data_IF_595152534949
#
_entry.id   IF_595152534949
#
_cell.length_a   1.000
_cell.length_b   1.000
_cell.length_c   1.000
_cell.angle_alpha   90.00
_cell.angle_beta   90.00
_cell.angle_gamma   90.00
#
_symmetry.space_group_name_H-M   'P 1'
#
loop_
_entity.id
_entity.type
_entity.pdbx_description
1 polymer ?
#
# COMPACT_ATOMS: atom_id res chain seq x y z
N UNK A 1 -2.35 -5.62 1.39
CA UNK A 1 -1.73 -7.17 0.55
C UNK A 1 -0.89 -7.18 0.32
N UNK A 2 -0.18 -8.25 -0.43
CA UNK A 2 1.26 -8.27 -1.14
C UNK A 2 2.09 -8.40 -0.53
N UNK A 3 3.49 -7.69 -0.80
CA UNK A 3 4.32 -7.56 -0.27
C UNK A 3 4.85 -6.71 1.41
N UNK A 4 3.64 -5.28 1.28
CA UNK A 4 3.34 -4.94 2.23
C UNK A 4 3.02 -5.35 3.33
N UNK A 5 1.70 -6.11 3.20
CA UNK A 5 1.10 -7.17 4.21
C UNK A 5 1.99 -8.50 4.75
N UNK A 6 2.93 -8.42 4.10
CA UNK A 6 4.07 -9.51 4.69
C UNK A 6 4.47 -8.94 5.40
N UNK A 7 5.60 -7.35 5.20
CA UNK A 7 6.40 -6.71 5.73
C UNK A 7 5.46 -6.49 6.94
N UNK A 8 4.47 -6.37 6.66
CA UNK A 8 3.45 -5.11 8.23
C UNK A 8 3.51 -6.36 9.76
N UNK A 9 3.03 -7.55 8.77
CA UNK A 9 2.82 -8.50 9.64
C UNK A 9 2.77 -9.61 9.81
N UNK A 10 3.74 -10.49 9.22
CA UNK A 10 4.14 -11.91 9.14
C UNK A 10 5.69 -12.08 9.05
N UNK A 11 6.54 -10.93 8.37
CA UNK A 11 8.18 -11.31 8.21
C UNK A 11 9.04 -10.01 8.17
N UNK A 12 9.85 -9.83 9.28
CA UNK A 12 10.92 -8.79 8.46
C UNK A 12 11.13 -8.87 6.90
N UNK A 13 10.15 -7.85 6.00
CA UNK A 13 10.99 -7.89 4.60
C UNK A 13 11.57 -6.74 4.12
N UNK A 14 13.18 -6.73 3.69
CA UNK A 14 13.85 -5.41 3.75
C UNK A 14 13.63 -4.91 2.78
N UNK A 15 12.31 -4.94 1.42
CA UNK A 15 12.20 -3.73 0.64
C UNK A 15 10.57 -3.94 -0.10
N UNK A 16 9.78 -3.06 0.27
CA UNK A 16 9.00 -2.67 -0.82
C UNK A 16 8.38 -1.56 -1.42
N UNK A 17 8.84 -1.19 -2.27
CA UNK A 17 8.67 -0.07 -3.23
C UNK A 17 7.14 0.36 -3.00
N UNK A 18 5.85 -0.33 -2.74
CA UNK A 18 4.72 -0.07 -2.71
C UNK A 18 4.09 -0.86 -2.25
N UNK A 19 2.58 -0.20 -2.20
CA UNK A 19 1.72 -0.95 -1.19
C UNK A 19 0.73 -0.98 -2.26
N UNK A 20 0.37 -2.33 -2.14
CA UNK A 20 -1.08 -3.09 -3.20
C UNK A 20 -2.33 -3.55 -2.09
N UNK A 21 -3.59 -2.35 -2.40
CA UNK A 21 -4.43 -2.48 -1.41
C UNK A 21 -5.70 -2.36 -1.98
N UNK A 22 -6.85 -2.87 -1.37
CA UNK A 22 -8.02 -2.99 -1.71
C UNK A 22 -8.32 -1.76 -1.01
N UNK A 23 -9.17 -0.25 -2.02
CA UNK A 23 -9.02 0.46 -1.33
C UNK A 23 -10.54 0.59 -1.58
N UNK A 24 -11.20 1.22 0.00
CA UNK A 24 -13.02 1.74 -0.04
C UNK A 24 -13.09 2.33 0.67
N UNK A 25 -13.68 3.71 0.55
CA UNK A 25 -13.74 4.40 -0.88
C UNK A 25 -12.62 4.36 -1.74
N UNK A 26 -12.07 4.22 -3.07
CA UNK A 26 -11.27 4.23 -3.81
C UNK A 26 -10.38 5.64 -3.64
N UNK A 27 -11.67 6.25 -4.68
CA UNK A 27 -11.54 7.75 -5.12
C UNK A 27 -10.06 8.73 -3.55
N UNK A 28 -11.35 8.39 -2.77
CA UNK A 28 -10.78 9.74 -1.83
C UNK A 28 -9.33 9.35 -1.16
N UNK A 29 -9.34 7.98 -1.13
CA UNK A 29 -8.25 7.45 -0.73
C UNK A 29 -6.97 7.44 -1.97
N UNK A 30 -6.90 7.66 -2.90
CA UNK A 30 -6.10 7.93 -3.77
C UNK A 30 -5.82 9.10 -4.15
N UNK A 31 -6.65 9.99 -3.55
CA UNK A 31 -6.53 11.41 -3.61
C UNK A 31 -5.97 11.95 -2.06
N UNK A 32 -5.76 11.55 -0.75
CA UNK A 32 -4.86 11.58 -0.42
C UNK A 32 -3.37 10.65 -0.43
N UNK A 33 -3.33 9.82 -0.45
CA UNK A 33 -2.26 8.93 -1.26
C UNK A 33 -1.61 9.73 -2.29
N UNK A 34 -1.98 10.48 -3.43
CA UNK A 34 -1.68 11.54 -4.24
C UNK A 34 -0.75 12.89 -3.53
N UNK A 35 -1.12 13.36 -2.57
CA UNK A 35 -0.69 14.57 -1.53
C UNK A 35 0.07 13.58 -0.53
N UNK A 36 0.32 12.69 0.17
CA UNK A 36 1.30 12.02 0.52
C UNK A 36 2.95 11.58 -0.27
N UNK A 37 2.06 11.56 -1.53
CA UNK A 37 3.26 11.09 -2.60
C UNK A 37 3.98 12.49 -3.01
N UNK A 38 3.45 13.67 -3.07
CA UNK A 38 3.88 15.15 -3.33
C UNK A 38 5.24 15.65 -2.22
N UNK A 39 4.06 15.37 -1.05
CA UNK A 39 4.93 16.04 0.08
C UNK A 39 6.54 15.11 0.20
N UNK A 40 6.36 13.70 0.04
CA UNK A 40 7.67 12.78 0.30
C UNK A 40 8.44 12.84 -0.92
N UNK A 41 7.73 13.22 -1.95
CA UNK A 41 8.78 12.66 -3.21
C UNK A 41 8.53 11.44 -3.94
N UNK A 42 7.46 10.65 -3.08
CA UNK A 42 7.48 9.11 -3.78
C UNK A 42 6.52 9.07 -5.01
N UNK A 43 6.54 8.26 -5.77
CA UNK A 43 6.06 8.20 -7.05
C UNK A 43 4.43 7.55 -6.41
N UNK A 44 4.16 8.82 -7.62
CA UNK A 44 2.84 8.23 -7.79
C UNK A 44 1.71 7.69 -7.43
N UNK A 45 2.69 6.40 -7.46
CA UNK A 45 1.88 4.53 -7.65
C UNK A 45 2.05 3.94 -6.68
N UNK A 46 2.69 4.78 -5.99
CA UNK A 46 3.10 3.49 -4.17
C UNK A 46 2.44 3.45 -3.37
N UNK A 47 0.91 4.04 -3.78
CA UNK A 47 -0.34 3.44 -3.10
C UNK A 47 -1.17 3.22 -4.78
N UNK A 48 -0.96 1.06 -4.22
CA UNK A 48 -2.22 1.23 -5.93
C UNK A 48 -3.16 0.04 -5.74
N UNK A 49 -4.08 -0.10 -6.65
CA UNK A 49 -5.38 -1.04 -6.43
C UNK A 49 -4.94 -2.03 -7.31
N UNK A 50 -3.84 -2.69 -8.11
CA UNK A 50 -3.83 -2.91 -9.35
C UNK A 50 -4.13 -4.51 -8.76
N UNK A 51 -3.67 -5.03 -7.38
CA UNK A 51 -3.95 -6.40 -6.88
C UNK A 51 -5.20 -6.75 -6.30
N UNK A 52 -6.30 -5.72 -6.70
CA UNK A 52 -7.88 -5.81 -6.27
C UNK A 52 -8.24 -7.10 -6.73
N UNK A 53 -7.53 -6.84 -8.27
CA UNK A 53 -8.49 -8.55 -9.49
C UNK A 53 -7.90 -9.44 -8.95
N UNK A 54 -7.10 -9.80 -7.85
CA UNK A 54 -6.21 -11.37 -7.95
C UNK A 54 -6.66 -11.35 -6.08
N UNK A 55 -7.11 -10.59 -5.65
CA UNK A 55 -8.33 -11.21 -4.32
C UNK A 55 -8.99 -12.24 -4.92
N UNK A 56 -8.83 -13.22 -3.91
CA UNK A 56 -9.82 -14.41 -4.28
C UNK A 56 -11.55 -14.08 -3.96
N UNK A 57 -12.54 -14.02 -4.80
CA UNK A 57 -13.90 -13.57 -5.45
C UNK A 57 -14.61 -14.86 -4.83
N UNK A 58 -14.42 -16.01 -5.21
CA UNK A 58 -14.89 -17.20 -4.92
C UNK A 58 -15.22 -18.03 -3.48
N UNK A 59 -14.56 -19.14 -3.16
CA UNK A 59 -15.15 -19.77 -2.22
C UNK A 59 -14.09 -19.90 -1.29
N UNK A 60 -12.91 -19.45 -1.16
CA UNK A 60 -12.29 -18.73 -0.01
C UNK A 60 -12.33 -17.72 0.51
N UNK A 61 -12.88 -17.12 1.44
CA UNK A 61 -12.79 -15.85 2.03
C UNK A 61 -11.05 -15.80 2.08
N UNK A 62 -10.52 -13.95 2.30
CA UNK A 62 -8.85 -14.21 2.44
C UNK A 62 -8.88 -13.53 3.39
N UNK A 63 -10.10 -14.12 4.80
CA UNK A 63 -9.27 -13.93 5.97
C UNK A 63 -8.56 -12.27 6.54
N UNK A 64 -9.61 -11.48 6.05
CA UNK A 64 -8.87 -10.01 6.75
C UNK A 64 -8.84 -10.07 8.19
N UNK A 65 -7.54 -9.65 8.62
CA UNK A 65 -7.03 -9.65 9.97
C UNK A 65 -7.04 -7.68 10.16
N UNK A 66 -7.67 -7.01 10.96
CA UNK A 66 -7.58 -5.29 11.04
C UNK A 66 -6.28 -5.42 11.77
N UNK A 67 -5.07 -4.56 11.58
CA UNK A 67 -4.11 -4.34 11.79
C UNK A 67 -4.15 -3.00 12.74
N UNK A 68 -4.80 -2.48 12.08
CA UNK A 68 -5.16 -0.49 12.33
C UNK A 68 -6.50 -0.34 12.34
N UNK A 69 -7.18 0.36 13.48
CA UNK A 69 -8.60 1.49 13.30
C UNK A 69 -8.80 2.23 13.96
N UNK A 70 -9.39 3.18 13.37
CA UNK A 70 -9.39 3.97 14.07
C UNK A 70 -10.94 4.92 13.49
N UNK A 71 -11.47 6.13 13.64
CA UNK A 71 -12.86 6.92 13.42
C UNK A 71 -12.32 7.22 12.44
N UNK A 72 -13.07 6.42 11.22
CA UNK A 72 -13.05 7.21 9.68
C UNK A 72 -12.56 5.82 8.83
N UNK A 73 -11.36 4.78 9.92
CA UNK A 73 -10.04 4.33 9.12
C UNK A 73 -10.03 2.83 9.41
N UNK A 74 -9.73 1.64 8.57
CA UNK A 74 -9.84 0.69 9.19
C UNK A 74 -8.77 0.13 7.96
N UNK A 75 -7.22 -0.75 8.61
CA UNK A 75 -6.83 -0.94 7.76
C UNK A 75 -6.60 -2.42 8.17
N UNK A 76 -6.24 -3.85 7.00
CA UNK A 76 -6.77 -5.18 7.02
C UNK A 76 -5.36 -5.59 5.98
N UNK A 77 -5.27 -6.17 6.84
CA UNK A 77 -4.59 -7.68 5.77
C UNK A 77 -4.73 -8.73 5.80
N UNK A 78 -4.42 -9.13 4.39
CA UNK A 78 -5.08 -10.39 3.86
C UNK A 78 -4.26 -11.73 5.12
N UNK A 79 -4.76 -12.91 5.30
CA UNK A 79 -4.63 -14.30 5.95
C UNK A 79 -3.19 -14.65 5.23
N UNK A 80 -2.11 -15.45 6.10
CA UNK A 80 -1.21 -16.13 5.24
C UNK A 80 -1.40 -17.05 4.07
N UNK A 81 -2.34 -18.02 4.12
CA UNK A 81 -2.92 -18.83 3.44
C UNK A 81 -3.31 -17.80 2.51
N UNK A 82 -4.14 -17.10 2.39
CA UNK A 82 -4.61 -16.15 1.01
C UNK A 82 -3.32 -15.58 0.70
N UNK A 83 -2.48 -15.08 0.77
CA UNK A 83 -1.10 -14.47 0.39
C UNK A 83 -0.57 -15.29 0.18
N UNK A 84 0.15 -16.49 0.53
CA UNK A 84 0.12 -17.96 -0.54
C UNK A 84 -0.35 -18.09 -1.43
N UNK A 85 -2.09 -17.64 -1.73
CA UNK A 85 -2.47 -18.47 -2.93
C UNK A 85 -2.36 -17.43 -3.84
N UNK A 86 -2.57 -15.82 -3.39
CA UNK A 86 -1.63 -14.92 -4.59
C UNK A 86 -0.70 -15.29 -5.04
N UNK A 87 0.85 -15.55 -3.98
CA UNK A 87 2.26 -15.49 -4.59
C UNK A 87 1.88 -16.76 -5.53
N UNK A 88 1.82 -17.79 -5.27
CA UNK A 88 1.45 -19.13 -6.04
C UNK A 88 0.87 -18.88 -7.63
N UNK A 89 -0.48 -18.35 -7.77
CA UNK A 89 -1.15 -17.45 -8.73
C UNK A 89 -0.13 -16.12 -9.59
N UNK A 90 0.32 -15.59 -8.96
CA UNK A 90 1.98 -14.88 -9.41
C UNK A 90 2.90 -15.25 -9.71
N UNK A 91 3.34 -15.96 -9.11
CA UNK A 91 5.07 -17.23 -9.56
C UNK A 91 5.98 -16.16 -9.67
N UNK A 92 6.35 -14.82 -9.79
CA UNK A 92 7.37 -13.90 -10.27
C UNK A 92 8.35 -14.62 -9.88
N UNK A 93 9.29 -15.13 -10.79
CA UNK A 93 10.64 -15.86 -10.44
C UNK A 93 11.88 -14.57 -9.64
N UNK A 94 12.38 -14.63 -8.98
CA UNK A 94 13.27 -13.90 -8.31
C UNK A 94 12.79 -12.91 -7.22
N UNK A 95 11.44 -12.83 -7.59
CA UNK A 95 10.91 -11.81 -6.52
C UNK A 95 9.81 -12.18 -5.43
N UNK A 96 9.25 -13.45 -5.58
CA UNK A 96 8.17 -14.18 -4.75
C UNK A 96 9.06 -15.55 -4.58
N UNK A 97 9.96 -15.94 -4.65
CA UNK A 97 10.48 -17.31 -4.24
C UNK A 97 10.75 -17.25 -2.40
N UNK A 98 11.33 -16.05 -2.51
CA UNK A 98 11.26 -16.37 -0.18
C UNK A 98 10.03 -15.91 0.49
N UNK A 99 9.01 -15.40 -0.60
CA UNK A 99 7.98 -14.75 0.04
C UNK A 99 7.12 -16.20 -0.22
N UNK A 100 6.87 -17.32 -0.99
CA UNK A 100 6.42 -18.23 -1.11
C UNK A 100 6.98 -19.08 0.32
N UNK A 101 8.53 -19.68 0.20
CA UNK A 101 8.95 -20.11 1.15
C UNK A 101 8.60 -19.86 2.73
N UNK A 102 8.51 -18.45 3.29
CA UNK A 102 8.36 -18.52 4.36
C UNK A 102 6.73 -18.49 4.66
N UNK A 103 6.22 -18.15 3.80
CA UNK A 103 4.55 -18.56 3.67
C UNK A 103 3.92 -20.35 3.44
N UNK A 104 5.24 -21.10 3.21
CA UNK A 104 4.61 -22.21 2.91
C UNK A 104 5.45 -22.88 4.31
N UNK A 105 6.17 -22.58 5.40
CA UNK A 105 6.62 -22.71 6.65
C UNK A 105 5.63 -21.86 7.59
N UNK A 106 5.05 -20.64 7.52
CA UNK A 106 3.56 -20.13 8.30
C UNK A 106 2.67 -20.63 7.90
N UNK A 107 2.64 -21.28 6.68
CA UNK A 107 0.70 -21.78 6.50
C UNK A 107 0.99 -23.76 6.96
N UNK A 108 2.08 -24.18 7.32
CA UNK A 108 2.69 -25.30 7.77
C UNK A 108 2.18 -26.45 5.91
N UNK A 109 2.73 -26.36 5.23
CA UNK A 109 2.58 -26.47 3.52
C UNK A 109 3.48 -27.32 3.47
N UNK A 110 3.11 -29.26 3.50
CA UNK A 110 4.82 -29.83 3.38
C UNK A 110 4.93 -30.30 2.09
N UNK A 111 4.38 -30.28 0.85
CA UNK A 111 5.23 -30.27 -0.27
C UNK A 111 4.04 -29.61 -1.51
N UNK A 112 3.97 -29.84 -2.39
CA UNK A 112 3.40 -29.44 -3.80
C UNK A 112 2.44 -29.69 -4.03
N UNK A 113 1.52 -30.71 -4.14
CA UNK A 113 0.46 -31.51 -3.68
C UNK A 113 -0.69 -30.81 -2.85
N UNK A 114 0.00 -30.28 -1.82
CA UNK A 114 -0.53 -29.19 -0.45
C UNK A 114 -0.96 -27.73 -0.77
N UNK A 115 0.26 -27.38 -1.77
CA UNK A 115 -0.14 -26.29 -2.51
C UNK A 115 -1.10 -26.03 -3.22
N UNK A 116 -0.94 -26.91 -3.96
CA UNK A 116 -2.12 -26.95 -5.40
C UNK A 116 -3.50 -27.17 -4.84
N UNK A 117 -3.46 -27.81 -3.82
CA UNK A 117 -4.79 -28.01 -2.55
C UNK A 117 -5.31 -26.25 -2.23
N UNK A 118 -4.46 -25.71 -1.43
CA UNK A 118 -4.05 -24.32 -1.10
C UNK A 118 -4.88 -23.71 -2.46
N UNK A 119 -4.34 -23.55 -3.27
CA UNK A 119 -4.40 -22.75 -4.40
C UNK A 119 -5.59 -22.89 -5.09
N UNK A 120 -6.37 -24.01 -5.09
CA UNK A 120 -7.66 -24.38 -5.70
C UNK A 120 -8.91 -24.32 -4.98
N UNK A 121 -8.73 -23.90 -3.60
CA UNK A 121 -9.58 -23.50 -2.42
C UNK A 121 -9.86 -21.90 -2.37
N UNK A 122 -8.56 -21.52 -3.27
CA UNK A 122 -8.67 -19.45 -3.48
C UNK A 122 -9.27 -19.21 -5.26
N UNK A 123 -8.39 -20.16 -5.64
CA UNK A 123 -8.76 -19.78 -7.47
C UNK A 123 -8.89 -21.28 -7.77
N UNK A 124 -10.07 -21.67 -7.89
CA UNK A 124 -11.06 -23.01 -8.60
C UNK A 124 -10.77 -22.81 -9.76
N UNK A 125 -9.71 -23.82 -10.40
CA UNK A 125 -9.94 -24.58 -11.57
C UNK A 125 -8.91 -24.01 -12.50
N UNK A 126 -7.97 -23.11 -11.94
CA UNK A 126 -6.70 -22.71 -12.34
C UNK A 126 -5.91 -23.52 -12.71
N UNK A 127 -5.42 -24.96 -11.51
CA UNK A 127 -4.66 -25.41 -10.99
C UNK A 127 -3.24 -24.97 -11.15
N UNK A 128 -1.99 -25.87 -10.44
CA UNK A 128 -1.42 -25.20 -10.78
C UNK A 128 -0.66 -24.94 -11.61
N UNK A 129 0.15 -23.16 -11.79
CA UNK A 129 0.83 -22.48 -12.60
C UNK A 129 2.02 -23.25 -12.78
N UNK A 130 2.80 -23.75 -14.14
CA UNK A 130 4.26 -24.30 -14.43
C UNK A 130 5.38 -23.20 -14.05
N UNK A 131 4.75 -22.26 -13.76
CA UNK A 131 6.00 -20.90 -12.57
C UNK A 131 6.27 -21.35 -11.47
N UNK A 132 5.02 -21.40 -10.88
CA UNK A 132 5.19 -22.09 -9.49
C UNK A 132 5.36 -23.15 -9.23
N UNK A 133 5.02 -24.40 -9.98
CA UNK A 133 6.10 -25.57 -9.65
C UNK A 133 7.66 -25.60 -9.90
N UNK A 134 7.60 -25.09 -10.80
CA UNK A 134 9.23 -24.40 -10.72
C UNK A 134 9.93 -23.82 -9.60
N UNK A 135 9.18 -23.09 -9.00
CA UNK A 135 9.33 -22.64 -7.71
C UNK A 135 9.42 -23.42 -6.46
N UNK A 136 8.47 -24.40 -6.34
CA UNK A 136 8.39 -25.23 -5.68
C UNK A 136 9.47 -26.62 -5.09
N UNK A 137 9.14 -26.54 -6.22
CA UNK A 137 10.46 -28.11 -6.54
C UNK A 137 11.79 -27.77 -5.77
N UNK A 138 12.79 -26.70 -5.98
CA UNK A 138 13.79 -26.03 -5.29
C UNK A 138 13.63 -26.05 -3.76
N UNK A 139 12.40 -25.28 -3.75
CA UNK A 139 12.03 -25.15 -2.49
C UNK A 139 11.77 -26.04 -1.41
N UNK A 140 11.21 -27.13 -1.94
CA UNK A 140 11.13 -28.26 -1.02
C UNK A 140 12.54 -29.27 -1.29
N UNK A 141 13.09 -29.39 -2.37
CA UNK A 141 14.29 -29.75 -2.40
C UNK A 141 15.21 -29.22 -1.58
N UNK A 142 15.40 -27.83 -1.46
CA UNK A 142 16.31 -27.33 -0.16
C UNK A 142 15.54 -27.51 1.01
N UNK A 143 14.24 -27.67 1.24
CA UNK A 143 13.68 -27.83 2.32
C UNK A 143 12.79 -26.46 3.39
N UNK A 144 11.87 -25.97 3.65
CA UNK A 144 11.04 -25.26 4.39
C UNK A 144 12.34 -24.01 5.49
N UNK A 145 12.33 -23.04 5.17
CA UNK A 145 12.82 -21.96 5.99
C UNK A 145 12.23 -22.20 7.39
N UNK A 146 13.23 -22.05 8.55
CA UNK A 146 12.14 -22.05 10.24
C UNK A 146 10.92 -20.48 10.01
N UNK A 147 9.40 -21.28 10.24
CA UNK A 147 8.71 -20.15 10.84
C UNK A 147 9.27 -18.72 11.35
N UNK A 148 9.50 -18.13 10.34
CA UNK A 148 9.53 -16.51 11.17
C UNK A 148 9.56 -15.72 12.53
N UNK A 149 10.09 -14.83 12.62
CA UNK A 149 9.67 -14.16 14.01
C UNK A 149 8.44 -13.04 13.33
N UNK A 150 7.76 -12.84 14.12
CA UNK A 150 6.73 -11.94 13.83
C UNK A 150 7.07 -10.48 13.87
N UNK A 151 6.88 -9.60 13.05
CA UNK A 151 8.01 -7.97 13.24
C UNK A 151 6.72 -7.53 14.42
N UNK A 152 7.40 -6.56 14.90
CA UNK A 152 6.35 -6.06 15.72
C UNK A 152 4.95 -4.94 15.36
N UNK A 153 4.50 -4.85 16.01
CA UNK A 153 2.87 -4.58 15.57
C UNK A 153 3.48 -3.01 15.08
N UNK A 154 3.31 -2.57 13.97
CA UNK A 154 3.32 -1.10 13.03
C UNK A 154 2.90 -0.19 13.91
N UNK A 155 3.08 0.78 14.08
CA UNK A 155 2.81 2.05 14.47
C UNK A 155 2.28 2.94 13.41
N UNK A 156 1.12 2.65 13.51
CA UNK A 156 0.09 3.24 12.64
C UNK A 156 -0.81 4.60 13.25
N UNK A 157 -0.62 5.75 12.46
CA UNK A 157 -1.62 6.69 13.35
C UNK A 157 -0.35 7.53 14.37
N UNK A 158 -1.16 8.53 14.60
CA UNK A 158 -0.48 9.33 15.80
C UNK A 158 -1.03 8.19 16.95
N UNK A 159 0.24 8.05 17.83
CA UNK A 159 -0.62 7.89 19.04
C UNK A 159 -1.35 9.01 19.91
N UNK A 160 -2.39 8.40 20.48
CA UNK A 160 -3.65 8.92 21.08
C UNK A 160 -2.99 9.80 22.28
N UNK A 161 -1.32 10.24 21.85
CA UNK A 161 -0.85 11.17 22.76
C UNK A 161 -1.55 12.66 22.82
N UNK A 162 -2.44 13.06 23.70
CA UNK A 162 -2.88 14.26 23.22
C UNK A 162 -1.33 15.49 22.79
N UNK A 163 -1.63 16.79 21.45
CA UNK A 163 -0.67 16.95 21.04
C UNK A 163 0.33 17.82 22.51
N UNK A 164 1.70 17.88 22.59
CA UNK A 164 2.36 18.41 23.50
C UNK A 164 1.60 19.81 23.44
N UNK A 165 1.23 20.11 25.27
CA UNK A 165 0.82 21.93 25.30
C UNK A 165 1.37 22.55 24.00
N UNK A 166 1.12 23.25 23.08
CA UNK A 166 2.05 23.98 22.45
C UNK A 166 2.30 24.92 23.21
N UNK A 167 4.16 24.90 23.07
CA UNK A 167 4.79 25.45 24.09
C UNK A 167 4.53 27.09 23.63
N UNK A 168 4.34 28.23 24.62
CA UNK A 168 3.51 29.11 24.54
C UNK A 168 5.03 30.32 23.84
N UNK A 169 4.47 30.41 22.46
CA UNK A 169 5.62 31.24 21.78
C UNK A 169 5.67 32.44 22.41
N UNK A 170 6.84 32.91 22.64
CA UNK A 170 7.20 34.11 23.68
C UNK A 170 6.08 35.00 22.41
N UNK A 171 5.28 36.19 22.92
CA UNK A 171 4.52 37.12 22.41
C UNK A 171 5.09 38.31 21.68
N UNK A 172 6.01 37.33 20.93
CA UNK A 172 7.26 39.06 19.85
C UNK A 172 7.16 38.88 18.63
N UNK A 173 6.33 38.25 18.20
CA UNK A 173 5.97 38.48 16.00
C UNK A 173 4.41 38.80 15.90
N UNK A 174 3.55 39.48 16.76
CA UNK A 174 2.61 40.44 16.40
C UNK A 174 2.67 41.32 15.59
N UNK A 175 3.71 42.10 14.82
CA UNK A 175 3.67 43.05 14.72
C UNK A 175 3.70 43.05 12.20
N UNK A 176 2.38 42.90 11.59
CA UNK A 176 2.76 43.32 10.37
C UNK A 176 1.86 44.60 10.25
N UNK A 177 2.50 45.70 9.66
CA UNK A 177 1.88 47.32 9.61
C UNK A 177 1.13 47.10 8.51
N UNK A 178 -0.52 47.59 8.32
CA UNK A 178 -1.73 47.69 7.73
C UNK A 178 -1.72 48.20 6.35
N UNK A 179 -1.88 47.88 5.25
CA UNK A 179 -2.22 49.00 4.25
C UNK A 179 -3.76 49.02 3.75
N UNK A 180 -4.06 50.30 4.50
CA UNK A 180 -5.25 50.47 4.49
C UNK A 180 -5.28 51.03 2.65
N UNK A 181 -6.69 51.04 1.94
CA UNK A 181 -6.66 51.79 0.85
C UNK A 181 -7.23 50.93 -0.51
N UNK A 182 -8.11 50.13 -0.43
CA UNK A 182 -8.62 50.01 -2.19
C UNK A 182 -9.96 50.51 -1.67
N UNK A 183 -10.48 51.16 -2.77
CA UNK A 183 -11.67 51.45 -2.51
C UNK A 183 -12.49 50.57 -3.77
N UNK A 184 -13.08 49.85 -3.80
CA UNK A 184 -13.76 48.84 -4.89
C UNK A 184 -14.80 50.22 -5.67
N UNK A 185 -15.02 49.88 -6.61
CA UNK A 185 -16.18 50.95 -7.62
C UNK A 185 -17.42 50.27 -7.78
N UNK A 186 -18.62 50.16 -7.52
CA UNK A 186 -19.42 49.71 -8.16
C UNK A 186 -19.99 49.81 -9.31
N UNK A 187 -19.28 50.39 -10.26
CA UNK A 187 -20.09 50.40 -11.70
C UNK A 187 -19.28 49.46 -12.85
N UNK A 188 -19.79 48.94 -13.07
CA UNK A 188 -19.09 48.24 -14.32
C UNK A 188 -18.76 48.53 -15.69
N UNK A 189 -17.81 48.29 -16.24
CA UNK A 189 -17.14 48.04 -17.66
C UNK A 189 -15.80 48.75 -18.21
N UNK A 190 -15.05 48.01 -18.80
CA UNK A 190 -13.63 48.58 -18.84
C UNK A 190 -12.78 47.54 -18.74
N UNK A 191 -11.60 47.01 -19.49
CA UNK A 191 -11.47 46.88 -20.66
C UNK A 191 -10.59 46.13 -21.17
N UNK A 192 -10.76 45.12 -22.37
CA UNK A 192 -9.27 44.51 -22.82
C UNK A 192 -8.21 45.15 -23.21
N UNK A 193 -7.20 44.43 -22.73
CA UNK A 193 -5.67 44.76 -23.24
C UNK A 193 -5.26 43.00 -23.81
N UNK A 194 -5.16 42.69 -25.33
CA UNK A 194 -4.30 41.74 -25.22
C UNK A 194 -2.84 42.23 -25.69
N UNK A 195 -2.07 41.27 -26.28
CA UNK A 195 -0.84 41.51 -26.70
C UNK A 195 0.11 41.08 -25.08
N UNK A 196 1.60 40.35 -25.65
CA UNK A 196 2.07 39.79 -26.75
C UNK A 196 2.61 38.39 -26.50
N UNK A 197 2.85 37.81 -27.42
CA UNK A 197 3.46 36.18 -26.77
C UNK A 197 5.05 36.16 -27.80
N UNK A 198 5.75 35.49 -27.09
CA UNK A 198 7.07 35.61 -27.05
C UNK A 198 7.72 34.18 -27.42
N UNK A 199 8.49 34.18 -28.70
CA UNK A 199 7.79 32.91 -29.16
C UNK A 199 9.72 32.56 -29.49
N UNK A 200 10.48 32.20 -28.12
CA UNK A 200 11.44 31.85 -28.37
C UNK A 200 11.97 31.15 -27.32
N UNK A 201 11.14 29.91 -27.47
CA UNK A 201 11.60 28.66 -26.08
C UNK A 201 11.68 27.29 -26.96
N UNK A 202 12.65 26.81 -28.01
CA UNK A 202 13.28 25.96 -28.25
C UNK A 202 14.63 25.70 -28.38
N UNK A 203 15.52 25.09 -27.54
CA UNK A 203 16.77 24.61 -27.65
C UNK A 203 17.26 24.06 -26.57
#
# INVERSE_FOLDING_TARGET
MGGAALALRYFDRRTTTGIDARLQPEAPILAAAAEVARENQWPPDWLNSNAAQFIPTYRADAGWEVIYASEGITVEVASPRALLAMKLNASRPGRDDSDIANLLAICEIPNVDAAEDLLEEFFPGDGLPNKALKLLTPIFAEGLPTVPDVPPAPVLGLSNEPPAPEADLPARMRRRPGLRGVKLDPRGLGETAARDIDPDYQR
#
